data_IF_036719086955
#
_entry.id   IF_036719086955
#
_cell.length_a   1.000
_cell.length_b   1.000
_cell.length_c   1.000
_cell.angle_alpha   90.00
_cell.angle_beta   90.00
_cell.angle_gamma   90.00
#
_symmetry.space_group_name_H-M   'P 1'
#
loop_
_entity.id
_entity.type
_entity.pdbx_description
1 polymer ?
#
# COMPACT_ATOMS: atom_id res chain seq x y z
N UNK A 1 -1.36 -70.51 -40.10
CA UNK A 1 -0.61 -69.38 -39.60
C UNK A 1 -1.86 -69.62 -37.63
N UNK A 2 -1.28 -69.83 -37.12
CA UNK A 2 -2.14 -69.52 -35.61
C UNK A 2 -1.33 -68.31 -35.27
N UNK A 3 -2.52 -67.57 -34.14
CA UNK A 3 -1.89 -66.07 -33.86
C UNK A 3 -1.02 -66.36 -32.45
N UNK A 4 -0.28 -66.13 -32.41
CA UNK A 4 1.11 -65.92 -31.50
C UNK A 4 0.28 -65.21 -30.23
N UNK A 5 -0.43 -65.90 -29.08
CA UNK A 5 -1.04 -65.87 -28.12
C UNK A 5 -0.13 -64.74 -27.19
N UNK A 6 -0.20 -63.56 -26.36
CA UNK A 6 1.31 -63.31 -26.13
C UNK A 6 0.93 -63.98 -24.40
N UNK A 7 2.01 -64.27 -23.84
CA UNK A 7 2.18 -64.92 -22.84
C UNK A 7 1.20 -64.54 -21.42
N UNK A 8 0.28 -64.76 -20.46
CA UNK A 8 -0.11 -64.34 -20.09
C UNK A 8 0.36 -63.37 -18.40
N UNK A 9 1.43 -64.08 -17.94
CA UNK A 9 1.93 -63.03 -17.88
C UNK A 9 3.19 -61.56 -18.21
N UNK A 10 2.77 -61.08 -19.46
CA UNK A 10 3.63 -60.45 -19.95
C UNK A 10 2.27 -58.89 -20.46
N UNK A 11 1.13 -59.69 -20.53
CA UNK A 11 -0.22 -59.37 -20.53
C UNK A 11 -0.41 -58.15 -19.53
N UNK A 12 -0.60 -59.40 -18.44
CA UNK A 12 -0.92 -58.19 -17.09
C UNK A 12 0.14 -57.35 -16.55
N UNK A 13 1.75 -57.51 -17.20
CA UNK A 13 2.44 -56.49 -16.54
C UNK A 13 2.37 -55.68 -17.77
N UNK A 14 1.85 -55.52 -18.58
CA UNK A 14 1.76 -54.84 -19.65
C UNK A 14 0.55 -53.70 -19.75
N UNK A 15 -0.96 -53.69 -19.11
CA UNK A 15 -1.96 -53.36 -18.34
C UNK A 15 -1.74 -52.97 -16.74
N UNK A 16 -0.46 -52.89 -16.46
CA UNK A 16 0.17 -52.30 -15.32
C UNK A 16 1.37 -50.92 -15.06
N UNK A 17 1.84 -51.23 -16.45
CA UNK A 17 2.65 -50.82 -16.63
C UNK A 17 2.52 -49.54 -17.47
N UNK A 18 1.29 -49.11 -18.40
CA UNK A 18 0.88 -48.08 -19.01
C UNK A 18 0.24 -47.27 -18.40
N UNK A 19 -0.95 -47.56 -16.82
CA UNK A 19 -1.71 -46.74 -16.30
C UNK A 19 -0.50 -45.78 -15.27
N UNK A 20 0.65 -46.41 -15.03
CA UNK A 20 1.11 -46.16 -14.54
C UNK A 20 2.09 -45.30 -14.67
N UNK A 21 2.96 -45.13 -16.14
CA UNK A 21 3.06 -44.47 -17.17
C UNK A 21 2.66 -43.15 -17.18
N UNK A 22 0.97 -43.26 -17.62
CA UNK A 22 0.24 -42.21 -17.55
C UNK A 22 -0.06 -41.23 -16.58
N UNK A 23 0.01 -42.02 -15.16
CA UNK A 23 0.02 -41.47 -13.60
C UNK A 23 1.31 -40.65 -13.30
N UNK A 24 2.84 -40.85 -13.74
CA UNK A 24 3.81 -40.65 -13.78
C UNK A 24 3.61 -39.09 -14.44
N UNK A 25 3.10 -39.45 -16.01
CA UNK A 25 3.06 -38.22 -16.94
C UNK A 25 2.36 -36.68 -15.94
N UNK A 26 0.85 -37.17 -15.40
CA UNK A 26 -0.02 -36.43 -14.84
C UNK A 26 0.76 -35.83 -13.85
N UNK A 27 1.29 -36.87 -12.97
CA UNK A 27 2.29 -35.88 -11.96
C UNK A 27 3.23 -35.14 -12.27
N UNK A 28 3.65 -35.26 -13.46
CA UNK A 28 4.87 -34.28 -13.78
C UNK A 28 4.47 -32.55 -14.33
N UNK A 29 3.24 -32.92 -14.85
CA UNK A 29 2.22 -31.75 -15.39
C UNK A 29 2.00 -30.99 -14.25
N UNK A 30 1.62 -32.01 -13.14
CA UNK A 30 1.02 -31.17 -11.79
C UNK A 30 1.88 -30.25 -11.23
N UNK A 31 3.05 -30.92 -10.99
CA UNK A 31 4.25 -30.39 -10.59
C UNK A 31 4.63 -29.12 -11.52
N UNK A 32 4.64 -28.77 -12.76
CA UNK A 32 4.97 -28.26 -13.33
C UNK A 32 4.06 -26.62 -12.88
N UNK A 33 3.00 -27.35 -12.75
CA UNK A 33 1.71 -26.11 -12.71
C UNK A 33 2.02 -25.22 -11.48
N UNK A 34 2.62 -26.64 -10.46
CA UNK A 34 2.40 -26.18 -8.94
C UNK A 34 4.06 -25.24 -8.76
N UNK A 35 5.00 -25.29 -9.39
CA UNK A 35 5.71 -24.45 -8.98
C UNK A 35 5.98 -23.32 -10.58
N UNK A 36 4.71 -22.76 -11.07
CA UNK A 36 4.56 -21.92 -12.26
C UNK A 36 3.35 -20.97 -10.77
N UNK A 37 2.29 -21.77 -10.17
CA UNK A 37 1.62 -21.04 -9.31
C UNK A 37 2.24 -20.28 -8.42
N UNK A 38 3.33 -21.39 -7.57
CA UNK A 38 3.97 -20.64 -6.79
C UNK A 38 4.98 -19.09 -6.81
N UNK A 39 5.55 -19.44 -8.47
CA UNK A 39 5.92 -17.90 -8.72
C UNK A 39 5.05 -16.94 -9.05
N UNK A 40 3.90 -16.99 -9.34
CA UNK A 40 2.79 -16.23 -9.53
C UNK A 40 2.33 -15.61 -8.17
N UNK A 41 2.14 -16.61 -7.15
CA UNK A 41 1.74 -15.82 -5.81
C UNK A 41 2.92 -15.40 -5.15
N UNK A 42 4.56 -15.65 -5.34
CA UNK A 42 5.32 -15.25 -4.86
C UNK A 42 5.18 -13.71 -5.65
N UNK A 43 5.04 -13.20 -6.50
CA UNK A 43 4.95 -12.22 -6.96
C UNK A 43 3.73 -11.07 -6.97
N UNK A 44 2.69 -11.74 -6.68
CA UNK A 44 1.33 -11.52 -6.24
C UNK A 44 1.98 -10.87 -4.91
N UNK A 45 2.05 -11.54 -3.88
CA UNK A 45 2.89 -11.22 -2.53
C UNK A 45 3.70 -9.93 -2.81
N UNK A 46 4.88 -9.66 -3.78
CA UNK A 46 5.71 -8.93 -3.39
C UNK A 46 4.63 -7.47 -3.63
N UNK A 47 3.73 -7.25 -5.23
CA UNK A 47 2.98 -6.93 -5.24
C UNK A 47 2.26 -6.10 -4.19
N UNK A 48 1.74 -6.73 -3.55
CA UNK A 48 0.86 -6.32 -2.03
C UNK A 48 1.19 -5.52 -1.37
N UNK A 49 2.80 -6.47 -0.42
CA UNK A 49 3.49 -5.72 0.00
C UNK A 49 3.75 -4.25 -0.13
N UNK A 50 4.45 -3.87 -1.38
CA UNK A 50 4.26 -2.44 -1.93
C UNK A 50 3.20 -1.99 -1.79
N UNK A 51 2.06 -2.42 -2.46
CA UNK A 51 1.28 -1.52 -2.12
C UNK A 51 0.49 -0.94 -0.37
N UNK A 52 0.71 -1.85 0.07
CA UNK A 52 0.86 -1.98 1.96
C UNK A 52 1.81 -1.12 2.22
N UNK A 53 2.90 -1.02 1.74
CA UNK A 53 4.18 0.16 1.69
C UNK A 53 3.44 1.49 1.29
N UNK A 54 3.09 1.78 0.30
CA UNK A 54 2.32 2.91 -0.12
C UNK A 54 1.22 3.58 0.32
N UNK A 55 0.23 2.50 0.64
CA UNK A 55 -1.04 2.94 1.91
C UNK A 55 -0.38 3.50 2.91
N UNK A 56 0.52 3.01 3.99
CA UNK A 56 0.92 3.56 4.36
C UNK A 56 1.84 4.82 4.69
N UNK A 57 2.31 4.93 3.85
CA UNK A 57 2.98 6.32 3.47
C UNK A 57 2.13 7.26 3.13
N UNK A 58 0.90 6.68 2.12
CA UNK A 58 -0.56 8.32 2.01
C UNK A 58 -1.29 7.82 3.08
N UNK A 59 -1.35 7.38 4.07
CA UNK A 59 -1.71 7.74 5.38
C UNK A 59 -1.45 8.87 6.53
N UNK A 60 0.30 8.34 6.32
CA UNK A 60 0.80 9.33 6.57
C UNK A 60 0.90 11.17 6.30
N UNK A 61 0.88 10.73 5.16
CA UNK A 61 0.94 11.89 4.26
C UNK A 61 -0.41 13.08 4.51
N UNK A 62 -1.72 11.63 4.34
CA UNK A 62 -2.89 12.56 4.71
C UNK A 62 -3.07 13.23 5.96
N UNK A 63 -2.65 12.11 7.41
CA UNK A 63 -2.58 12.84 8.83
C UNK A 63 -2.01 14.25 8.47
N UNK A 64 -0.80 14.32 8.16
CA UNK A 64 0.28 15.78 8.20
C UNK A 64 -0.92 17.19 7.26
N UNK A 65 -1.63 16.39 6.09
CA UNK A 65 -2.15 17.31 5.31
C UNK A 65 -3.66 17.82 6.40
N UNK A 66 -4.46 16.86 7.27
CA UNK A 66 -5.20 17.26 7.55
C UNK A 66 -4.89 18.21 8.92
N UNK A 67 -3.73 17.97 9.74
CA UNK A 67 -3.32 18.46 10.51
C UNK A 67 -2.98 20.20 10.25
N UNK A 68 -2.52 20.09 8.82
CA UNK A 68 -2.04 21.01 8.31
C UNK A 68 -3.36 22.64 7.96
N UNK A 69 -4.30 21.67 7.42
CA UNK A 69 -5.58 22.29 6.97
C UNK A 69 -6.20 22.90 7.74
N UNK A 70 -6.37 21.93 9.01
CA UNK A 70 -7.18 22.31 10.56
C UNK A 70 -6.35 24.00 10.96
N UNK A 71 -5.42 24.11 10.76
CA UNK A 71 -4.17 25.00 11.55
C UNK A 71 -4.43 25.86 10.58
N UNK A 72 -4.88 26.28 8.82
CA UNK A 72 -4.95 26.98 7.95
C UNK A 72 -6.46 27.73 8.53
N UNK A 73 -7.32 26.41 8.59
CA UNK A 73 -8.91 27.18 9.01
C UNK A 73 -8.54 27.83 10.19
N UNK A 74 -8.31 27.76 10.98
CA UNK A 74 -8.28 28.46 12.41
C UNK A 74 -7.55 29.73 11.86
N UNK A 75 -6.21 30.00 11.66
CA UNK A 75 -5.88 31.04 11.10
C UNK A 75 -6.39 31.87 10.69
N UNK A 76 -7.49 31.43 9.57
CA UNK A 76 -8.36 32.07 8.22
C UNK A 76 -9.60 32.68 9.04
N UNK A 77 -10.22 31.54 10.04
CA UNK A 77 -11.30 32.39 11.16
C UNK A 77 -11.03 33.51 11.62
N UNK A 78 -9.71 33.23 12.61
CA UNK A 78 -9.04 34.25 13.59
C UNK A 78 -9.19 35.67 12.48
N UNK A 79 -8.55 35.86 11.34
CA UNK A 79 -7.97 36.92 10.29
C UNK A 79 -9.71 37.38 10.22
N UNK A 80 -10.31 36.52 9.78
CA UNK A 80 -12.15 37.00 9.93
C UNK A 80 -12.48 37.91 11.08
N UNK A 81 -12.39 36.76 12.14
CA UNK A 81 -12.75 37.81 13.47
C UNK A 81 -11.91 39.48 13.81
N UNK A 82 -10.53 39.00 13.24
CA UNK A 82 -10.19 40.87 13.25
C UNK A 82 -10.30 41.27 12.29
N UNK A 83 -11.28 40.98 11.09
CA UNK A 83 -11.60 42.46 9.99
C UNK A 83 -12.99 42.55 10.70
N UNK A 84 -13.85 41.50 11.46
CA UNK A 84 -15.14 41.73 12.18
C UNK A 84 -14.97 42.34 13.44
N UNK A 85 -14.00 42.76 13.83
CA UNK A 85 -13.49 43.46 15.48
C UNK A 85 -13.42 44.69 14.89
N UNK A 86 -11.49 45.15 13.73
CA UNK A 86 -12.07 46.39 13.21
C UNK A 86 -12.94 47.19 12.30
N UNK A 87 -13.98 46.21 11.60
CA UNK A 87 -15.42 46.75 11.03
C UNK A 87 -16.04 47.33 11.89
N UNK A 88 -16.31 46.65 13.13
CA UNK A 88 -17.08 47.40 14.64
C UNK A 88 -16.55 47.80 15.18
N UNK A 89 -14.96 48.76 15.22
CA UNK A 89 -14.60 50.17 15.90
C UNK A 89 -14.07 49.14 16.84
N UNK A 90 -14.24 47.81 17.64
CA UNK A 90 -13.10 47.24 18.58
C UNK A 90 -11.93 47.25 18.42
N UNK A 91 -10.99 48.05 18.52
CA UNK A 91 -9.69 47.92 18.11
C UNK A 91 -8.77 47.25 19.33
N UNK A 92 -9.25 47.44 20.41
CA UNK A 92 -8.99 46.56 21.71
C UNK A 92 -8.87 44.87 21.20
N UNK A 93 -10.15 44.35 20.95
CA UNK A 93 -10.38 43.02 20.77
C UNK A 93 -9.34 42.47 19.60
N UNK A 94 -9.58 43.46 18.43
CA UNK A 94 -8.60 43.78 17.45
C UNK A 94 -7.27 43.66 17.25
N UNK A 95 -6.29 44.14 18.40
CA UNK A 95 -5.37 44.01 18.59
C UNK A 95 -5.10 42.32 19.09
N UNK A 96 -5.72 42.21 20.44
CA UNK A 96 -6.00 40.99 21.05
C UNK A 96 -5.93 39.84 20.21
N UNK A 97 -6.51 39.42 19.28
CA UNK A 97 -6.63 38.46 17.99
C UNK A 97 -5.50 38.73 17.30
N UNK A 98 -4.81 39.67 16.87
CA UNK A 98 -3.49 39.98 16.16
C UNK A 98 -2.51 39.13 17.01
N UNK A 99 -2.62 39.47 17.92
CA UNK A 99 -1.11 39.43 19.01
C UNK A 99 -1.25 37.59 19.13
N UNK A 100 -2.53 37.09 19.07
CA UNK A 100 -2.79 35.52 19.03
C UNK A 100 -2.34 35.23 17.71
N UNK A 101 -2.91 35.43 16.46
CA UNK A 101 -2.73 35.30 15.24
C UNK A 101 -1.03 35.29 15.05
N UNK A 102 -0.16 35.99 15.53
CA UNK A 102 1.18 36.32 15.17
C UNK A 102 1.88 35.29 16.44
N UNK A 103 1.49 33.97 17.04
CA UNK A 103 2.09 33.47 18.20
C UNK A 103 1.90 31.78 17.33
N UNK A 104 0.61 31.87 16.67
CA UNK A 104 0.16 30.46 16.20
C UNK A 104 1.37 30.31 14.99
N UNK A 105 1.34 31.67 14.23
CA UNK A 105 2.20 32.03 12.94
C UNK A 105 3.90 31.51 13.48
N UNK A 106 4.08 31.96 14.84
CA UNK A 106 5.36 31.69 14.96
C UNK A 106 5.95 30.41 15.39
N UNK A 107 4.79 29.56 15.59
CA UNK A 107 4.75 28.41 16.74
C UNK A 107 5.16 27.59 15.30
N UNK A 108 4.35 27.49 14.45
CA UNK A 108 4.39 26.80 13.15
C UNK A 108 5.78 26.86 12.19
N UNK A 109 6.52 27.98 12.58
CA UNK A 109 7.88 27.68 11.81
C UNK A 109 8.60 26.35 12.13
N UNK A 110 8.55 26.40 12.95
CA UNK A 110 9.31 25.06 13.98
C UNK A 110 8.62 24.02 13.58
N UNK A 111 8.14 23.07 12.76
CA UNK A 111 6.80 22.29 12.34
C UNK A 111 7.47 21.48 11.22
N UNK A 112 7.73 20.08 10.76
CA UNK A 112 8.24 19.89 9.67
C UNK A 112 7.16 20.00 8.60
N UNK A 113 7.46 20.63 7.40
CA UNK A 113 7.03 20.70 6.25
C UNK A 113 6.64 19.64 5.25
N UNK A 114 5.84 19.44 4.80
CA UNK A 114 5.47 18.22 4.09
C UNK A 114 6.48 18.44 2.66
N UNK A 115 7.33 17.49 2.63
CA UNK A 115 8.55 17.35 1.32
C UNK A 115 9.52 17.60 2.03
N UNK A 116 9.78 17.73 3.64
CA UNK A 116 11.46 18.16 3.73
C UNK A 116 12.21 16.43 4.17
N UNK A 117 11.39 15.74 4.01
CA UNK A 117 11.99 14.20 5.30
C UNK A 117 12.09 13.43 3.94
N UNK A 118 12.09 13.59 2.65
CA UNK A 118 12.50 12.39 1.13
C UNK A 118 13.86 12.97 1.05
N UNK A 119 14.63 13.80 1.63
CA UNK A 119 16.05 13.97 1.08
C UNK A 119 17.09 13.33 2.23
N UNK A 120 16.22 12.53 3.34
CA UNK A 120 16.90 12.27 4.40
C UNK A 120 17.54 10.53 3.95
N UNK A 121 16.49 9.79 2.93
CA UNK A 121 16.51 8.73 2.84
C UNK A 121 17.19 7.71 2.06
N UNK A 122 18.10 8.67 0.72
CA UNK A 122 19.20 7.95 0.14
C UNK A 122 20.19 8.31 0.16
N UNK A 123 20.98 7.54 1.51
CA UNK A 123 22.17 7.34 1.34
C UNK A 123 22.21 5.93 1.42
#
# INVERSE_FOLDING_TARGET
MAPRTLKPDMEKTMKVKFPVKRVKAEMGKIKADQERIGKKQRKIRGKFGEIERQCDQLKEETEMVIKQTARTQIKVALMFKILKAREGGDFNEAAKLTHFLRELVANERDQPQIGKKQASKSI
#
